data_IF_821980002123
#
_entry.id   IF_821980002123
#
_cell.length_a   1.000
_cell.length_b   1.000
_cell.length_c   1.000
_cell.angle_alpha   90.00
_cell.angle_beta   90.00
_cell.angle_gamma   90.00
#
_symmetry.space_group_name_H-M   'P 1'
#
loop_
_entity.id
_entity.type
_entity.pdbx_description
1 polymer ?
#
# COMPACT_ATOMS: atom_id res chain seq x y z
N UNK A 1 10.62 -13.86 11.17
CA UNK A 1 10.84 -13.28 10.46
C UNK A 1 11.53 -12.35 9.69
N UNK A 2 12.16 -13.10 8.54
CA UNK A 2 13.21 -12.18 7.20
C UNK A 2 13.13 -11.01 7.46
N UNK A 3 13.27 -10.07 8.38
CA UNK A 3 13.73 -8.32 8.17
C UNK A 3 14.26 -8.06 6.67
N UNK A 4 14.22 -8.91 5.69
CA UNK A 4 14.90 -8.33 4.89
C UNK A 4 13.65 -7.66 3.79
N UNK A 5 14.49 -6.57 3.98
CA UNK A 5 13.87 -5.61 2.50
C UNK A 5 13.14 -6.26 0.83
N UNK A 6 12.55 -6.05 0.28
CA UNK A 6 11.90 -6.99 -1.06
C UNK A 6 11.90 -5.98 -1.50
N UNK A 7 12.04 -6.10 -3.24
CA UNK A 7 12.64 -5.53 -4.06
C UNK A 7 10.74 -4.99 -4.80
N UNK A 8 10.27 -3.53 -5.01
CA UNK A 8 8.95 -3.77 -5.28
C UNK A 8 8.74 -3.01 -7.07
N UNK A 9 8.58 -3.53 -7.96
CA UNK A 9 8.49 -2.82 -8.58
C UNK A 9 7.27 -1.58 -8.54
N UNK A 10 7.46 -0.67 -8.67
CA UNK A 10 6.50 0.74 -7.90
C UNK A 10 5.68 1.35 -9.92
N UNK A 11 4.70 1.30 -10.17
CA UNK A 11 4.49 1.96 -11.42
C UNK A 11 4.06 3.32 -11.30
N UNK A 12 5.42 4.32 -11.73
CA UNK A 12 4.82 5.55 -11.28
C UNK A 12 4.13 6.25 -12.43
N UNK A 13 3.22 7.49 -12.13
CA UNK A 13 2.46 8.40 -12.51
C UNK A 13 2.74 9.06 -14.62
N UNK A 14 4.14 8.82 -14.10
CA UNK A 14 5.12 9.09 -15.60
C UNK A 14 4.88 8.37 -16.43
N UNK A 15 4.43 6.86 -16.19
CA UNK A 15 4.54 5.84 -17.17
C UNK A 15 6.02 4.71 -16.65
N UNK A 16 6.81 5.04 -15.86
CA UNK A 16 8.04 4.55 -15.65
C UNK A 16 7.73 3.77 -14.62
N UNK A 17 8.36 2.35 -14.69
CA UNK A 17 8.42 1.61 -13.35
C UNK A 17 9.55 1.69 -12.75
N UNK A 18 9.52 2.42 -11.71
CA UNK A 18 11.04 1.73 -10.28
C UNK A 18 10.92 0.86 -9.23
N UNK A 19 11.74 0.62 -8.99
CA UNK A 19 12.08 -0.70 -8.01
C UNK A 19 12.08 0.13 -6.59
N UNK A 20 11.23 0.08 -6.00
CA UNK A 20 11.83 0.48 -4.26
C UNK A 20 11.51 -0.04 -3.42
N UNK A 21 12.72 -0.11 -2.28
CA UNK A 21 12.72 -1.00 -1.56
C UNK A 21 11.66 -1.16 -0.70
N UNK A 22 11.26 -2.24 0.16
CA UNK A 22 10.28 -2.19 0.54
C UNK A 22 10.11 -3.62 1.92
N UNK A 23 9.40 -3.20 2.68
CA UNK A 23 9.83 -3.92 3.91
C UNK A 23 8.54 -4.98 4.01
N UNK A 24 8.40 -6.36 4.33
CA UNK A 24 7.18 -7.06 4.48
C UNK A 24 7.16 -6.93 5.79
N UNK A 25 5.48 -6.34 5.96
CA UNK A 25 4.92 -6.54 7.06
C UNK A 25 4.37 -7.88 7.30
N UNK A 26 3.52 -7.88 8.96
CA UNK A 26 3.49 -9.42 9.39
C UNK A 26 1.71 -9.73 8.60
N UNK A 27 1.44 -8.98 8.20
CA UNK A 27 0.00 -9.50 7.13
C UNK A 27 0.60 -9.84 5.76
N UNK A 28 0.74 -11.12 5.15
CA UNK A 28 1.04 -11.47 4.04
C UNK A 28 0.37 -10.44 2.80
N UNK A 29 1.08 -10.55 1.99
CA UNK A 29 0.93 -9.60 0.71
C UNK A 29 1.21 -7.89 0.89
N UNK A 30 1.03 -7.70 2.24
CA UNK A 30 1.22 -6.10 2.45
C UNK A 30 2.58 -5.71 2.72
N UNK A 31 2.95 -4.74 2.01
CA UNK A 31 4.52 -3.92 2.31
C UNK A 31 4.27 -2.46 3.26
N UNK A 32 5.35 -2.40 3.41
CA UNK A 32 5.85 -0.55 4.42
C UNK A 32 7.18 -0.40 3.21
N UNK A 33 6.48 0.53 2.55
CA UNK A 33 7.05 1.27 1.11
C UNK A 33 7.58 2.73 1.86
N UNK A 34 8.97 2.77 1.58
CA UNK A 34 9.38 4.40 2.06
C UNK A 34 9.41 4.89 0.48
N UNK A 35 8.77 6.45 0.45
CA UNK A 35 9.06 7.15 -0.50
C UNK A 35 10.41 7.91 -1.25
N UNK A 36 11.28 7.27 -1.93
CA UNK A 36 12.77 8.22 -2.47
C UNK A 36 12.46 9.42 -2.49
N UNK A 37 13.46 10.11 -1.68
CA UNK A 37 13.69 11.40 -1.68
C UNK A 37 13.45 12.28 -2.57
N UNK A 38 13.94 11.99 -3.86
CA UNK A 38 13.21 12.71 -4.89
C UNK A 38 12.10 12.23 -5.42
N UNK A 39 11.18 11.33 -5.58
CA UNK A 39 9.64 11.60 -5.60
C UNK A 39 9.09 12.05 -4.42
N UNK A 40 9.60 12.95 -3.22
CA UNK A 40 8.72 13.40 -2.24
C UNK A 40 8.49 15.00 -2.60
N UNK A 41 7.32 15.59 -1.95
CA UNK A 41 7.30 16.99 -2.51
C UNK A 41 7.54 17.94 -1.72
N UNK A 42 8.13 19.07 -1.43
CA UNK A 42 9.14 19.63 -1.01
C UNK A 42 8.34 20.35 0.01
N UNK A 43 8.72 19.70 1.34
CA UNK A 43 7.67 19.44 2.53
C UNK A 43 6.68 18.34 2.91
N UNK A 44 6.59 17.39 1.96
CA UNK A 44 6.08 16.13 2.43
C UNK A 44 6.23 15.73 3.24
N UNK A 45 5.66 15.31 4.23
CA UNK A 45 6.32 14.68 6.04
C UNK A 45 5.69 13.28 5.83
N UNK A 46 4.87 12.76 5.29
CA UNK A 46 4.08 11.27 4.93
C UNK A 46 5.22 10.18 3.73
N UNK A 47 5.87 10.10 4.18
CA UNK A 47 6.61 9.39 3.28
C UNK A 47 6.37 7.93 3.24
N UNK A 48 5.81 7.59 3.95
CA UNK A 48 5.82 6.43 4.23
C UNK A 48 4.52 5.77 3.59
N UNK A 49 4.26 4.04 2.82
CA UNK A 49 3.15 3.84 2.39
C UNK A 49 2.69 2.24 2.65
N UNK A 50 1.32 2.50 2.95
CA UNK A 50 1.15 0.75 3.10
C UNK A 50 0.87 0.29 1.57
N UNK A 51 1.81 -0.80 0.98
CA UNK A 51 1.14 -1.19 -0.76
C UNK A 51 0.63 -2.44 -0.29
N UNK A 52 0.01 -2.81 -1.44
CA UNK A 52 0.00 -4.53 -1.95
C UNK A 52 0.85 -4.90 -2.85
N UNK A 53 1.29 -6.12 -2.50
CA UNK A 53 2.40 -6.63 -3.16
C UNK A 53 2.26 -6.33 -4.74
N UNK A 54 1.12 -6.75 -5.54
CA UNK A 54 1.10 -5.59 -7.17
C UNK A 54 1.50 -4.47 -7.50
N UNK A 55 1.38 -3.62 -6.38
CA UNK A 55 2.19 -2.05 -6.13
C UNK A 55 0.90 -1.25 -6.29
N UNK A 56 -0.26 -2.02 -6.03
CA UNK A 56 -1.25 -0.80 -5.39
C UNK A 56 -1.59 -0.63 -4.07
N UNK A 57 -1.29 1.12 -4.02
CA UNK A 57 -1.28 1.60 -2.46
C UNK A 57 -2.31 2.57 -2.09
N UNK A 58 -3.09 2.19 -0.89
CA UNK A 58 -3.79 2.38 -0.37
C UNK A 58 -3.78 3.35 0.81
N UNK A 59 -2.57 3.57 1.55
CA UNK A 59 -2.40 4.80 2.26
C UNK A 59 -0.86 5.27 2.82
N UNK A 60 -0.87 6.59 3.32
CA UNK A 60 0.32 7.29 3.01
C UNK A 60 0.37 7.16 4.91
N UNK A 61 1.81 7.56 5.09
CA UNK A 61 2.09 7.38 6.73
C UNK A 61 3.70 8.05 7.29
N UNK A 62 3.49 8.68 8.53
CA UNK A 62 4.83 9.61 8.72
C UNK A 62 5.81 9.07 9.51
N UNK A 63 5.54 7.61 10.00
CA UNK A 63 6.46 6.37 10.26
C UNK A 63 6.17 5.34 9.91
N UNK A 64 7.42 4.39 9.64
CA UNK A 64 7.07 3.13 9.34
C UNK A 64 6.43 2.54 10.40
N UNK A 65 6.65 2.44 11.57
CA UNK A 65 5.48 1.70 12.69
C UNK A 65 4.27 1.68 12.41
N UNK A 66 3.70 3.41 11.70
CA UNK A 66 2.52 3.08 11.63
C UNK A 66 1.52 2.36 10.63
N UNK A 67 2.46 2.46 9.42
CA UNK A 67 2.39 1.39 8.41
C UNK A 67 2.25 0.06 8.86
N UNK A 68 2.68 -0.48 9.71
CA UNK A 68 2.99 -1.76 10.16
C UNK A 68 1.49 -2.15 11.55
N UNK A 69 1.36 -0.87 11.75
CA UNK A 69 0.45 -0.78 12.86
C UNK A 69 -1.25 -1.28 11.89
N UNK A 70 -1.63 -0.28 10.75
CA UNK A 70 -2.05 -0.49 9.43
C UNK A 70 -2.25 -1.57 8.92
N UNK A 71 -1.18 -2.32 8.83
CA UNK A 71 -1.30 -3.58 7.84
C UNK A 71 -2.26 -4.72 8.81
N UNK A 72 -1.81 -4.51 10.75
CA UNK A 72 -2.32 -5.28 11.07
C UNK A 72 -4.06 -4.86 11.36
N UNK A 73 -4.08 -3.97 11.39
CA UNK A 73 -5.77 -3.52 11.19
C UNK A 73 -6.50 -3.85 10.39
N UNK A 74 -5.73 -4.06 8.80
CA UNK A 74 -6.65 -4.39 7.66
C UNK A 74 -6.54 -5.54 7.34
N UNK A 75 -6.07 -6.51 8.17
CA UNK A 75 -4.88 -8.06 8.26
C UNK A 75 -6.58 -9.12 8.24
N UNK A 76 -7.41 -8.83 8.49
CA UNK A 76 -8.66 -10.02 8.28
C UNK A 76 -9.85 -9.16 7.51
N UNK A 77 -9.48 -7.91 6.61
CA UNK A 77 -10.58 -7.67 5.90
C UNK A 77 -10.76 -8.17 4.45
N UNK A 78 -9.28 -9.07 3.61
CA UNK A 78 -9.69 -9.91 3.20
C UNK A 78 -7.81 -10.46 2.91
N UNK A 79 -8.36 -11.55 1.78
CA UNK A 79 -6.97 -12.47 1.79
C UNK A 79 -5.76 -11.33 0.82
N UNK A 80 -4.72 -10.60 1.40
CA UNK A 80 -4.06 -9.75 0.29
C UNK A 80 -2.88 -10.32 -0.12
N UNK A 81 -3.34 -11.53 -0.23
CA UNK A 81 -2.22 -12.35 -1.11
C UNK A 81 -3.06 -12.82 -2.88
N UNK A 82 -4.18 -12.16 -2.90
CA UNK A 82 -4.91 -12.30 -3.82
C UNK A 82 -4.31 -11.65 -4.96
N UNK A 83 -4.68 -11.34 -6.53
CA UNK A 83 -4.38 -10.58 -7.18
C UNK A 83 -5.00 -8.97 -6.68
N UNK A 84 -4.53 -8.06 -7.38
CA UNK A 84 -5.38 -6.43 -6.97
C UNK A 84 -6.77 -6.59 -7.63
N UNK A 85 -6.75 -7.02 -9.05
CA UNK A 85 -7.81 -6.52 -9.86
C UNK A 85 -8.79 -7.80 -8.75
N UNK A 86 -8.59 -8.63 -8.24
CA UNK A 86 -9.68 -9.91 -7.38
C UNK A 86 -10.12 -8.92 -5.92
N UNK A 87 -9.17 -8.46 -5.74
CA UNK A 87 -9.73 -7.84 -4.58
C UNK A 87 -10.20 -6.31 -4.66
N UNK A 88 -10.26 -5.72 -5.78
CA UNK A 88 -11.07 -4.44 -6.57
C UNK A 88 -12.45 -4.87 -6.57
N UNK A 89 -12.78 -6.61 -7.67
CA UNK A 89 -13.63 -6.98 -7.86
C UNK A 89 -14.71 -7.63 -6.38
N UNK A 90 -13.90 -7.91 -5.36
CA UNK A 90 -14.52 -8.23 -4.09
C UNK A 90 -15.93 -7.27 -3.69
N UNK A 91 -17.19 -7.66 -3.85
CA UNK A 91 -17.86 -6.91 -2.92
C UNK A 91 -18.32 -7.21 -1.42
N UNK A 92 -17.02 -8.15 -1.18
CA UNK A 92 -17.16 -8.05 0.28
C UNK A 92 -15.88 -7.31 1.62
N UNK A 93 -14.76 -6.57 0.44
CA UNK A 93 -14.16 -5.73 0.61
C UNK A 93 -14.91 -4.17 1.03
N UNK A 94 -15.15 -3.86 1.90
CA UNK A 94 -15.49 -2.81 2.18
C UNK A 94 -14.34 -1.67 2.11
N UNK A 95 -14.22 -0.62 1.76
CA UNK A 95 -13.25 0.89 1.23
C UNK A 95 -13.28 1.51 2.12
N UNK A 96 -14.87 1.74 2.95
CA UNK A 96 -14.82 2.81 3.89
C UNK A 96 -14.13 3.15 5.29
N UNK A 97 -14.41 1.13 5.35
CA UNK A 97 -14.02 0.57 6.85
C UNK A 97 -12.77 0.01 6.23
N UNK A 98 -11.90 0.02 4.93
CA UNK A 98 -10.37 0.19 4.67
C UNK A 98 -9.67 1.39 5.06
N UNK A 99 -10.20 2.42 5.14
CA UNK A 99 -9.82 3.87 4.98
C UNK A 99 -10.12 4.53 6.24
N UNK A 100 -11.23 3.92 7.24
CA UNK A 100 -11.46 3.91 8.48
C UNK A 100 -9.87 3.63 9.24
N UNK A 101 -9.59 2.38 9.15
CA UNK A 101 -8.68 1.44 9.77
C UNK A 101 -7.86 2.15 9.66
N UNK A 102 -7.04 2.53 7.98
CA UNK A 102 -5.48 3.66 7.84
C UNK A 102 -6.29 4.65 8.74
N UNK A 103 -6.65 5.74 8.82
CA UNK A 103 -6.98 6.79 9.77
C UNK A 103 -6.40 6.34 11.14
N UNK A 104 -7.37 5.20 12.01
CA UNK A 104 -7.13 4.63 12.50
C UNK A 104 -5.34 4.00 13.48
N UNK A 105 -5.06 3.84 12.65
CA UNK A 105 -3.31 3.92 12.50
C UNK A 105 -2.59 5.18 12.20
N UNK A 106 -3.32 6.69 12.45
CA UNK A 106 -2.57 7.86 12.02
C UNK A 106 -2.10 7.65 10.66
N UNK A 107 -2.67 7.37 9.68
CA UNK A 107 -2.03 7.31 8.10
C UNK A 107 -3.16 8.28 7.13
N UNK A 108 -2.62 9.00 5.94
CA UNK A 108 -3.50 9.43 4.97
C UNK A 108 -4.24 8.28 4.33
N UNK A 109 -5.48 7.80 4.31
CA UNK A 109 -5.96 7.35 2.62
C UNK A 109 -5.29 7.89 1.46
N UNK A 110 -5.10 6.65 0.99
CA UNK A 110 -4.83 6.92 -0.67
C UNK A 110 -5.97 7.02 -1.43
N UNK A 111 -6.29 7.61 -2.41
CA UNK A 111 -7.02 7.23 -3.44
C UNK A 111 -6.16 6.78 -4.03
N UNK A 112 -6.05 6.26 -4.76
CA UNK A 112 -6.21 5.44 -5.96
C UNK A 112 -7.32 4.47 -6.53
N UNK A 113 -7.31 4.71 -7.72
CA UNK A 113 -8.28 4.06 -8.65
C UNK A 113 -7.62 2.88 -9.01
N UNK A 114 -8.25 1.94 -8.40
CA UNK A 114 -7.58 0.81 -9.27
C UNK A 114 -7.55 0.68 -10.64
N UNK A 115 -6.78 0.45 -11.78
CA UNK A 115 -6.78 0.79 -13.05
C UNK A 115 -8.08 -0.40 -13.81
N UNK A 116 -8.54 0.25 -14.38
CA UNK A 116 -9.98 -0.91 -14.40
C UNK A 116 -8.85 -1.75 -15.51
N UNK A 117 -9.50 -3.19 -15.59
CA UNK A 117 -8.88 -3.83 -16.28
C UNK A 117 -9.03 -3.71 -17.66
N UNK A 118 -7.71 -3.98 -18.58
CA UNK A 118 -7.60 -3.06 -20.20
C UNK A 118 -9.10 -4.37 -20.77
N UNK A 119 -9.80 -4.00 -21.15
CA UNK A 119 -10.86 -4.68 -22.19
C UNK A 119 -10.50 -5.46 -22.90
N UNK A 120 -10.25 -6.64 -23.19
CA UNK A 120 -9.74 -7.31 -24.09
C UNK A 120 -10.30 -6.79 -25.76
#
# INVERSE_FOLDING_TARGET
MTDQPVQLAVPLKTGVTETWESFPTNTPGLLADEIPEHHRQPGERAHWRISHHSGLTFGAFYTKQAVFTAAEYVADMADWTRPAEELAADPGLDLDELFTRVLQADGIPLFRTIPAAPTA
#
